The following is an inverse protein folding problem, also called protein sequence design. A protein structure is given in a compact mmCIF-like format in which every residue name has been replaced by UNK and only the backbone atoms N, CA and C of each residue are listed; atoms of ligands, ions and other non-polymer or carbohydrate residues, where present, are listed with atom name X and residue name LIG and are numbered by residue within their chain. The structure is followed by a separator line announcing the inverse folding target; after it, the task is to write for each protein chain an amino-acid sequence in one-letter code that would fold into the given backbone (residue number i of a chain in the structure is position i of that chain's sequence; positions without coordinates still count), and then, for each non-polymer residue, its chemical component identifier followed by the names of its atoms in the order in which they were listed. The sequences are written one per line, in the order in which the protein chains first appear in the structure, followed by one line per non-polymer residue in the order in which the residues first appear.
data_IF_379958779841
#
_entry.id   IF_379958779841
#
_cell.length_a   1.000
_cell.length_b   1.000
_cell.length_c   1.000
_cell.angle_alpha   90.00
_cell.angle_beta   90.00
_cell.angle_gamma   90.00
#
_symmetry.space_group_name_H-M   'P 1'
#
loop_
_entity.id
_entity.type
_entity.pdbx_description
1 polymer ?
#
# COMPACT_ATOMS: atom_id res chain seq x y z
N UNK A 1 0.87 -43.14 50.35
CA UNK A 1 -0.12 -42.24 50.01
C UNK A 1 0.14 -41.92 48.69
N UNK A 2 -0.21 -42.18 47.30
CA UNK A 2 0.01 -41.51 46.24
C UNK A 2 0.10 -40.55 45.94
N UNK A 3 0.76 -39.80 45.45
CA UNK A 3 0.37 -38.52 44.80
C UNK A 3 0.67 -38.67 43.30
N UNK A 4 -0.50 -38.80 42.60
CA UNK A 4 -0.37 -38.89 41.05
C UNK A 4 0.29 -37.51 40.38
N UNK A 5 0.98 -38.15 39.54
CA UNK A 5 1.40 -37.19 38.08
C UNK A 5 0.38 -36.65 37.77
N UNK A 6 -0.14 -35.42 37.91
CA UNK A 6 -1.01 -34.76 37.03
C UNK A 6 -0.03 -34.84 35.46
N UNK A 7 -0.28 -35.39 35.02
CA UNK A 7 -0.45 -35.33 33.40
C UNK A 7 -0.84 -33.47 33.04
N UNK A 8 0.06 -32.86 33.18
CA UNK A 8 0.01 -31.37 32.22
C UNK A 8 -0.09 -31.79 30.63
N UNK A 9 -1.51 -31.52 30.22
CA UNK A 9 -1.82 -32.04 28.85
C UNK A 9 -0.60 -31.25 27.92
N UNK A 10 0.15 -31.60 27.43
CA UNK A 10 1.38 -30.97 26.46
C UNK A 10 0.66 -30.60 24.97
N UNK A 11 -0.46 -30.69 24.97
CA UNK A 11 -1.25 -30.37 23.69
C UNK A 11 -1.05 -28.29 23.39
N UNK A 12 -1.26 -27.88 24.09
CA UNK A 12 -1.30 -26.39 24.21
C UNK A 12 0.61 -25.63 23.69
N UNK A 13 1.70 -26.81 24.19
CA UNK A 13 2.64 -25.66 24.04
C UNK A 13 3.50 -25.81 22.48
N UNK A 14 3.06 -27.10 21.74
CA UNK A 14 3.77 -27.62 20.07
C UNK A 14 2.53 -26.15 19.51
N UNK A 15 1.50 -26.56 19.66
CA UNK A 15 1.02 -25.54 18.90
C UNK A 15 1.05 -23.53 18.88
N UNK A 16 1.74 -23.22 19.91
CA UNK A 16 2.14 -22.15 20.16
C UNK A 16 3.64 -21.98 19.85
N UNK A 17 4.04 -22.67 19.97
CA UNK A 17 5.76 -22.80 19.36
C UNK A 17 5.91 -22.81 17.91
N UNK A 18 5.24 -23.42 17.36
CA UNK A 18 4.83 -23.89 15.63
C UNK A 18 4.34 -22.06 15.60
N UNK A 19 3.61 -22.02 16.14
CA UNK A 19 3.13 -20.66 15.59
C UNK A 19 4.04 -19.18 16.08
N UNK A 20 4.74 -19.18 16.93
CA UNK A 20 6.02 -18.41 17.61
C UNK A 20 7.06 -17.98 16.72
N UNK A 21 7.19 -19.08 15.73
CA UNK A 21 8.37 -19.03 14.72
C UNK A 21 7.84 -18.77 13.68
N UNK A 22 8.19 -18.36 12.58
CA UNK A 22 8.11 -17.95 11.47
C UNK A 22 9.53 -18.42 10.52
N UNK A 23 9.17 -19.53 9.47
CA UNK A 23 10.10 -20.24 8.89
C UNK A 23 10.78 -19.15 7.56
N UNK A 24 11.68 -18.40 7.11
CA UNK A 24 12.08 -17.75 6.52
C UNK A 24 13.05 -18.75 5.58
N UNK A 25 12.99 -18.47 4.04
CA UNK A 25 14.00 -19.94 3.18
C UNK A 25 15.38 -18.75 4.04
N UNK A 26 16.24 -20.12 3.56
CA UNK A 26 17.91 -19.44 3.63
C UNK A 26 18.22 -18.71 5.25
N UNK A 27 17.22 -18.45 6.21
CA UNK A 27 17.31 -18.21 7.46
C UNK A 27 17.11 -19.01 8.54
N UNK A 28 15.92 -19.90 8.19
CA UNK A 28 15.64 -20.74 9.45
C UNK A 28 14.86 -20.46 10.28
N UNK A 29 14.04 -20.57 11.00
CA UNK A 29 13.16 -20.52 12.27
C UNK A 29 13.34 -19.10 13.00
N UNK A 30 12.89 -17.80 12.68
CA UNK A 30 12.50 -16.66 13.11
C UNK A 30 11.68 -16.47 14.24
N UNK A 31 11.77 -15.70 15.32
CA UNK A 31 10.91 -15.45 16.39
C UNK A 31 9.92 -14.34 15.86
N UNK A 32 8.78 -14.43 16.36
CA UNK A 32 7.77 -13.52 16.34
C UNK A 32 8.16 -12.31 16.13
N UNK A 33 8.80 -11.90 17.65
CA UNK A 33 9.38 -10.78 18.38
C UNK A 33 10.95 -10.53 17.82
N UNK A 34 11.11 -10.44 16.79
CA UNK A 34 12.24 -10.37 16.40
C UNK A 34 12.95 -8.48 15.99
N UNK A 35 11.32 -7.60 15.84
CA UNK A 35 12.12 -6.38 15.95
C UNK A 35 12.09 -5.80 17.40
N UNK A 36 11.86 -6.61 18.07
CA UNK A 36 11.98 -5.91 19.73
C UNK A 36 13.55 -6.17 19.91
N UNK A 37 14.67 -7.36 19.53
CA UNK A 37 16.06 -7.69 19.56
C UNK A 37 16.59 -7.02 18.43
N UNK A 38 15.74 -6.49 17.29
CA UNK A 38 16.97 -5.79 16.17
C UNK A 38 16.58 -4.31 16.42
N UNK A 39 18.10 -3.85 16.17
CA UNK A 39 18.47 -2.05 16.37
C UNK A 39 17.82 -1.75 15.23
N UNK A 40 16.73 -0.91 14.97
CA UNK A 40 16.28 -0.22 13.86
C UNK A 40 17.17 0.98 13.58
N UNK A 41 17.88 1.15 12.30
CA UNK A 41 18.64 1.89 11.75
C UNK A 41 17.57 2.63 11.35
N UNK A 42 17.40 4.36 11.11
CA UNK A 42 16.26 5.11 10.59
C UNK A 42 16.78 4.96 9.19
N UNK A 43 18.09 5.11 8.68
CA UNK A 43 18.31 4.97 7.07
C UNK A 43 18.11 3.55 6.44
N UNK A 44 17.20 2.69 7.36
CA UNK A 44 17.28 0.84 6.55
C UNK A 44 18.37 0.29 6.27
N UNK A 45 18.59 -0.66 6.43
CA UNK A 45 19.12 -1.96 6.72
C UNK A 45 19.53 -2.60 4.42
N UNK A 46 18.32 -2.53 4.26
CA UNK A 46 17.94 -2.71 2.45
C UNK A 46 16.89 -1.40 2.12
N UNK A 47 17.58 -1.47 0.67
CA UNK A 47 16.71 -0.65 -0.25
C UNK A 47 15.47 -1.63 -0.44
N UNK A 48 13.95 -1.05 -0.17
CA UNK A 48 12.97 -1.69 -0.44
C UNK A 48 12.54 -1.07 -1.77
N UNK A 49 12.86 0.04 -2.25
CA UNK A 49 12.41 0.39 -3.54
C UNK A 49 13.64 1.12 -4.80
N UNK A 50 13.56 0.68 -5.76
CA UNK A 50 14.28 1.87 -6.60
C UNK A 50 14.36 3.58 -6.20
N UNK A 51 15.13 4.19 -6.72
CA UNK A 51 15.23 5.15 -6.54
C UNK A 51 14.11 5.67 -7.88
N UNK A 52 14.23 5.41 -9.11
CA UNK A 52 12.75 5.69 -10.16
C UNK A 52 11.69 5.66 -9.57
N UNK A 53 11.05 4.43 -8.67
CA UNK A 53 9.53 4.65 -8.06
C UNK A 53 9.73 5.45 -6.87
N UNK A 54 10.28 5.75 -6.08
CA UNK A 54 10.29 6.70 -5.05
C UNK A 54 10.16 8.02 -5.82
N UNK A 55 10.73 8.64 -6.61
CA UNK A 55 10.83 9.72 -7.52
C UNK A 55 9.18 9.93 -8.13
N UNK A 56 9.06 8.82 -9.37
CA UNK A 56 7.77 8.40 -9.44
C UNK A 56 6.84 8.69 -8.71
N UNK A 57 6.79 8.04 -7.66
CA UNK A 57 5.63 8.46 -6.62
C UNK A 57 5.55 9.58 -5.94
N UNK A 58 6.97 10.29 -5.39
CA UNK A 58 7.36 12.06 -4.87
C UNK A 58 6.22 12.43 -6.14
N UNK A 59 6.77 12.47 -7.84
CA UNK A 59 6.03 13.19 -8.84
C UNK A 59 4.50 13.47 -8.48
N UNK A 60 3.88 12.07 -8.85
CA UNK A 60 2.36 11.82 -8.03
C UNK A 60 2.10 12.34 -7.14
N UNK A 61 2.56 12.11 -5.71
CA UNK A 61 2.08 12.74 -5.26
C UNK A 61 1.81 14.55 -4.74
N UNK A 62 2.83 14.79 -5.75
CA UNK A 62 2.54 16.72 -5.87
C UNK A 62 1.91 16.64 -6.77
N UNK A 63 1.67 16.19 -8.01
CA UNK A 63 0.93 16.09 -9.11
C UNK A 63 -0.87 16.37 -8.45
N UNK A 64 -1.05 15.05 -7.41
CA UNK A 64 -2.11 15.32 -6.73
C UNK A 64 -3.02 16.13 -6.07
N UNK A 65 -1.86 16.78 -5.49
CA UNK A 65 -1.89 17.84 -4.71
C UNK A 65 -2.60 18.86 -5.28
N UNK A 66 -2.12 19.15 -6.63
CA UNK A 66 -2.08 20.12 -7.13
C UNK A 66 -3.58 20.38 -7.91
N UNK A 67 -3.88 18.91 -8.39
CA UNK A 67 -5.04 18.71 -8.94
C UNK A 67 -6.07 18.83 -7.87
N UNK A 68 -6.19 18.13 -6.42
CA UNK A 68 -6.89 18.21 -5.31
C UNK A 68 -7.38 19.61 -5.39
N UNK A 69 -6.21 20.71 -5.39
CA UNK A 69 -6.25 22.22 -5.06
C UNK A 69 -6.94 22.83 -5.57
N UNK A 70 -6.57 22.48 -7.31
CA UNK A 70 -7.34 23.14 -8.07
C UNK A 70 -8.59 22.92 -8.51
N UNK A 71 -8.51 21.64 -8.45
CA UNK A 71 -10.36 21.21 -8.91
C UNK A 71 -11.14 20.85 -8.05
N UNK A 72 -10.66 20.97 -6.77
CA UNK A 72 -11.84 21.27 -5.47
C UNK A 72 -12.05 23.11 -5.39
N UNK A 73 -11.30 23.53 -5.72
CA UNK A 73 -11.42 25.27 -5.73
C UNK A 73 -12.09 25.95 -6.57
N UNK A 74 -11.91 25.14 -7.45
CA UNK A 74 -13.34 24.92 -9.31
C UNK A 74 -14.89 24.31 -9.05
N UNK A 75 -14.39 23.40 -8.23
CA UNK A 75 -15.83 23.13 -7.85
C UNK A 75 -16.31 23.32 -6.50
N UNK A 76 -16.22 23.88 -5.90
CA UNK A 76 -16.73 24.64 -4.37
C UNK A 76 -16.33 26.42 -4.49
N UNK A 77 -16.64 27.18 -5.79
CA UNK A 77 -16.06 28.53 -5.88
C UNK A 77 -16.75 29.42 -4.81
N UNK A 78 -17.89 28.96 -4.64
CA UNK A 78 -19.03 29.57 -3.60
C UNK A 78 -18.29 29.71 -2.34
N UNK A 79 -17.80 28.34 -1.93
CA UNK A 79 -16.87 28.54 -0.52
C UNK A 79 -15.53 29.62 -0.35
N UNK A 80 -15.65 30.15 1.10
CA UNK A 80 -14.93 31.31 0.82
C UNK A 80 -13.14 31.12 1.05
N UNK A 81 -12.96 29.40 1.49
CA UNK A 81 -11.79 28.75 1.23
C UNK A 81 -10.88 28.71 -0.22
N UNK A 82 -12.17 28.54 -1.27
CA UNK A 82 -11.94 27.92 -2.46
C UNK A 82 -11.42 29.39 -2.95
N UNK A 83 -11.94 30.30 -2.95
CA UNK A 83 -12.23 31.57 -3.76
C UNK A 83 -10.81 31.71 -3.08
N UNK A 84 -9.68 31.70 -2.04
CA UNK A 84 -8.46 32.26 -2.08
C UNK A 84 -7.56 31.30 -2.41
N UNK A 85 -7.33 29.84 -2.50
CA UNK A 85 -6.91 29.11 -3.35
C UNK A 85 -7.35 29.22 -4.95
N UNK A 86 -8.24 29.22 -5.49
CA UNK A 86 -7.85 30.27 -6.45
C UNK A 86 -7.40 31.37 -7.11
N UNK A 87 -7.57 32.49 -6.16
CA UNK A 87 -7.13 33.76 -6.13
C UNK A 87 -4.89 33.44 -6.09
N UNK A 88 -4.94 32.41 -5.30
CA UNK A 88 -3.31 32.02 -5.20
C UNK A 88 -2.62 31.66 -6.48
N UNK A 89 -3.54 30.75 -7.24
CA UNK A 89 -3.36 30.34 -8.54
C UNK A 89 -3.61 31.32 -9.73
N UNK A 90 -4.05 32.62 -9.50
CA UNK A 90 -3.82 33.55 -9.87
C UNK A 90 -5.49 34.09 -11.20
N UNK A 91 -6.34 33.47 -10.41
CA UNK A 91 -7.90 33.36 -10.65
C UNK A 91 -7.94 32.19 -11.46
N UNK A 92 -9.48 31.95 -12.16
CA UNK A 92 -10.48 30.77 -12.38
C UNK A 92 -9.61 30.03 -13.50
N UNK A 93 -8.97 30.91 -14.96
CA UNK A 93 -8.52 30.61 -15.64
C UNK A 93 -6.96 30.18 -15.78
N UNK A 94 -6.34 30.74 -15.01
CA UNK A 94 -5.20 30.14 -14.36
C UNK A 94 -5.21 29.10 -13.77
N UNK A 95 -5.96 28.80 -12.61
CA UNK A 95 -6.46 27.47 -11.49
C UNK A 95 -6.62 25.96 -12.98
N UNK A 96 -7.76 26.98 -13.55
CA UNK A 96 -8.10 25.59 -15.05
C UNK A 96 -6.46 25.06 -15.60
N UNK A 97 -6.04 26.05 -15.91
CA UNK A 97 -4.93 25.17 -17.15
C UNK A 97 -4.01 24.93 -15.75
N UNK A 98 -3.43 25.47 -15.27
CA UNK A 98 -2.83 24.11 -14.14
C UNK A 98 -3.19 23.15 -13.87
N UNK A 99 -4.45 22.98 -13.62
CA UNK A 99 -5.29 21.67 -13.29
C UNK A 99 -4.75 20.59 -14.61
N UNK A 100 -5.18 21.48 -15.61
CA UNK A 100 -4.76 20.59 -16.82
C UNK A 100 -3.35 20.19 -17.54
N UNK A 101 -2.40 21.13 -16.98
CA UNK A 101 -1.20 20.78 -16.99
C UNK A 101 -0.92 19.64 -15.99
N UNK A 102 -1.09 20.11 -15.00
CA UNK A 102 -0.91 18.84 -13.75
C UNK A 102 -1.17 17.41 -14.07
N UNK A 103 -2.66 17.20 -14.63
CA UNK A 103 -3.66 16.19 -15.27
C UNK A 103 -2.89 15.83 -16.35
N UNK A 104 -2.00 15.99 -16.91
CA UNK A 104 -1.23 15.74 -18.23
C UNK A 104 0.02 14.72 -17.16
N UNK A 105 0.52 15.31 -16.64
CA UNK A 105 1.45 14.68 -15.62
C UNK A 105 1.15 13.74 -14.71
N UNK A 106 0.15 13.59 -14.53
CA UNK A 106 -0.15 12.52 -13.35
C UNK A 106 -0.86 11.87 -14.55
N UNK A 107 -1.37 11.43 -15.94
CA UNK A 107 -1.40 10.42 -16.85
C UNK A 107 -0.19 10.29 -17.16
N UNK A 108 0.64 10.84 -17.22
CA UNK A 108 1.69 10.19 -18.16
C UNK A 108 2.63 9.48 -16.72
N UNK A 109 2.33 10.06 -15.71
CA UNK A 109 3.13 9.11 -14.61
C UNK A 109 2.48 8.16 -14.04
N UNK A 110 1.16 7.80 -14.17
CA UNK A 110 0.38 6.47 -13.89
C UNK A 110 0.55 5.63 -15.02
N UNK A 111 1.12 6.28 -16.24
CA UNK A 111 1.12 5.03 -17.47
C UNK A 111 2.56 4.52 -17.20
N UNK A 112 3.91 5.55 -16.54
CA UNK A 112 4.84 5.07 -16.79
C UNK A 112 5.11 3.83 -15.28
N UNK A 113 4.12 4.23 -14.06
CA UNK A 113 3.75 3.74 -12.95
C UNK A 113 3.44 2.10 -14.07
N UNK A 114 2.75 2.13 -14.40
CA UNK A 114 1.93 1.06 -14.83
C UNK A 114 3.16 -0.05 -15.68
N UNK A 115 3.40 0.59 -16.90
CA UNK A 115 4.82 0.05 -17.80
C UNK A 115 5.68 -0.45 -16.92
N UNK A 116 6.31 0.37 -16.04
CA UNK A 116 7.38 -0.12 -14.76
C UNK A 116 7.18 -1.62 -14.12
N UNK A 117 5.43 -1.55 -13.94
CA UNK A 117 4.70 -2.66 -13.12
C UNK A 117 4.80 -4.01 -13.75
N UNK A 118 4.33 -3.46 -15.36
CA UNK A 118 4.25 -4.96 -15.90
C UNK A 118 5.32 -4.99 -16.58
N UNK A 119 6.52 -4.48 -16.75
CA UNK A 119 8.09 -4.53 -17.54
C UNK A 119 8.56 -5.48 -16.41
N UNK A 120 8.29 -4.93 -15.03
CA UNK A 120 8.95 -5.69 -14.19
C UNK A 120 8.19 -7.30 -14.00
N UNK A 121 7.29 -7.29 -14.13
CA UNK A 121 6.24 -8.35 -14.10
C UNK A 121 6.69 -9.27 -14.95
N UNK A 122 7.00 -9.20 -16.24
CA UNK A 122 6.96 -9.90 -17.17
C UNK A 122 8.48 -10.50 -17.36
N UNK A 123 9.37 -9.44 -16.93
CA UNK A 123 11.11 -9.92 -16.67
C UNK A 123 11.09 -11.22 -15.92
N UNK A 124 10.50 -11.24 -14.52
CA UNK A 124 10.40 -11.62 -13.15
C UNK A 124 9.71 -13.16 -13.97
N UNK A 125 8.42 -13.06 -14.32
CA UNK A 125 8.19 -14.22 -15.66
C UNK A 125 9.18 -14.57 -16.57
N UNK A 126 9.46 -14.49 -17.07
CA UNK A 126 10.60 -14.76 -18.17
C UNK A 126 12.18 -15.94 -17.09
N UNK A 127 12.33 -14.69 -16.28
CA UNK A 127 13.45 -15.42 -15.27
C UNK A 127 12.56 -16.88 -14.55
N UNK A 128 11.57 -17.18 -14.55
CA UNK A 128 11.07 -17.97 -13.56
C UNK A 128 11.26 -17.48 -11.99
N UNK A 129 11.46 -16.21 -11.79
CA UNK A 129 11.54 -15.53 -11.03
C UNK A 129 9.93 -15.06 -10.05
N UNK A 130 8.87 -15.44 -10.52
CA UNK A 130 7.61 -14.89 -10.39
C UNK A 130 6.91 -15.75 -9.46
N UNK A 131 7.20 -14.14 -8.15
CA UNK A 131 6.02 -14.84 -6.68
C UNK A 131 4.91 -14.06 -6.26
N UNK A 132 3.77 -14.52 -7.13
CA UNK A 132 2.28 -13.94 -6.75
C UNK A 132 2.14 -13.51 -5.33
N UNK A 133 3.14 -13.84 -4.46
CA UNK A 133 2.74 -13.60 -2.68
C UNK A 133 3.52 -12.08 -2.83
N UNK A 134 4.46 -11.45 -3.94
CA UNK A 134 5.08 -10.49 -3.66
C UNK A 134 4.39 -9.26 -3.94
N UNK A 135 3.40 -9.19 -4.77
CA UNK A 135 2.22 -8.71 -5.58
C UNK A 135 1.53 -7.81 -4.88
N UNK A 136 1.07 -6.78 -5.90
CA UNK A 136 -0.11 -6.25 -4.93
C UNK A 136 -1.51 -6.45 -5.26
N UNK A 137 -1.77 -7.62 -6.24
CA UNK A 137 -3.04 -8.40 -6.29
C UNK A 137 -3.64 -8.72 -4.88
N UNK A 138 -4.95 -8.09 -4.31
CA UNK A 138 -5.56 -8.99 -3.43
C UNK A 138 -5.78 -10.81 -3.77
N UNK A 139 -5.77 -11.29 -2.73
CA UNK A 139 -5.54 -13.10 -2.70
C UNK A 139 -6.81 -13.34 -1.57
N UNK A 140 -7.22 -14.37 -1.55
CA UNK A 140 -8.55 -15.30 -0.59
C UNK A 140 -7.91 -14.85 0.67
N UNK A 141 -5.91 -15.39 0.68
CA UNK A 141 -5.21 -14.98 1.63
C UNK A 141 -5.64 -13.45 2.59
N UNK A 142 -5.65 -12.43 1.76
CA UNK A 142 -6.03 -11.33 2.31
C UNK A 142 -6.88 -11.28 3.34
N UNK A 143 -8.13 -11.88 2.88
CA UNK A 143 -9.47 -11.87 3.58
C UNK A 143 -9.18 -12.66 4.72
N UNK A 144 -8.30 -13.83 4.68
CA UNK A 144 -8.11 -14.47 6.04
C UNK A 144 -7.06 -13.84 6.88
N UNK A 145 -6.27 -13.24 6.84
CA UNK A 145 -5.57 -11.95 7.29
C UNK A 145 -6.22 -10.85 8.18
N UNK A 146 -7.74 -10.47 7.34
CA UNK A 146 -7.90 -9.65 7.62
C UNK A 146 -9.10 -10.01 8.92
N UNK A 147 -9.35 -11.32 8.73
CA UNK A 147 -10.19 -11.89 9.75
C UNK A 147 -9.71 -12.26 11.25
N UNK A 148 -8.49 -12.58 11.20
CA UNK A 148 -7.50 -12.70 12.47
C UNK A 148 -7.03 -11.77 12.96
N UNK A 149 -6.21 -10.33 12.16
CA UNK A 149 -6.37 -9.73 12.42
C UNK A 149 -7.39 -8.46 12.86
N UNK A 150 -8.78 -8.87 12.66
CA UNK A 150 -9.67 -8.44 13.74
C UNK A 150 -10.00 -9.31 15.14
N UNK A 151 -9.69 -10.59 14.75
CA UNK A 151 -9.56 -11.40 15.93
C UNK A 151 -8.61 -11.36 17.35
N UNK A 152 -7.85 -10.92 16.46
CA UNK A 152 -6.23 -10.00 17.09
C UNK A 152 -6.62 -9.01 17.73
N UNK A 153 -7.41 -8.69 17.29
CA UNK A 153 -7.87 -6.83 18.30
C UNK A 153 -8.41 -7.39 19.21
N UNK A 154 -9.53 -7.72 19.04
CA UNK A 154 -10.20 -8.30 19.85
C UNK A 154 -9.82 -9.59 21.05
N UNK A 155 -8.58 -9.68 21.37
CA UNK A 155 -8.41 -10.43 21.84
C UNK A 155 -8.14 -12.02 22.08
N UNK A 156 -8.86 -12.50 20.82
CA UNK A 156 -8.90 -13.87 20.90
C UNK A 156 -7.80 -14.15 19.78
N UNK A 157 -6.70 -13.77 19.76
CA UNK A 157 -5.75 -14.44 19.11
C UNK A 157 -4.35 -13.48 19.95
N UNK A 158 -3.49 -14.82 19.85
CA UNK A 158 -2.44 -14.17 20.94
C UNK A 158 -1.26 -13.36 20.01
N UNK A 159 -1.19 -13.91 18.76
CA UNK A 159 -0.38 -13.33 17.92
C UNK A 159 -1.03 -12.38 16.54
N UNK A 160 -0.44 -11.12 15.92
CA UNK A 160 -1.14 -10.91 14.60
C UNK A 160 -0.44 -12.23 13.79
N UNK A 161 -1.64 -12.12 12.59
CA UNK A 161 -1.15 -12.94 10.75
C UNK A 161 -0.12 -13.03 10.45
N UNK A 162 0.28 -13.64 9.96
CA UNK A 162 1.93 -13.76 9.11
C UNK A 162 1.75 -13.48 7.99
N UNK A 163 1.49 -11.34 7.99
CA UNK A 163 1.36 -10.95 6.69
C UNK A 163 2.43 -11.05 5.61
N UNK A 164 2.23 -11.14 4.40
CA UNK A 164 3.09 -11.11 3.03
C UNK A 164 4.21 -9.58 3.20
N UNK A 165 4.77 -9.70 1.92
CA UNK A 165 5.59 -7.99 1.74
C UNK A 165 4.53 -6.97 1.65
N UNK A 166 3.52 -7.31 1.40
CA UNK A 166 2.39 -6.66 1.47
C UNK A 166 1.27 -6.64 2.28
N UNK A 167 0.56 -5.77 3.34
CA UNK A 167 -0.65 -6.50 4.03
C UNK A 167 -1.92 -5.93 3.02
N UNK A 168 -2.66 -7.10 3.76
CA UNK A 168 -4.14 -6.51 2.77
C UNK A 168 -4.58 -5.04 2.74
N UNK A 169 -4.18 -4.02 4.01
CA UNK A 169 -4.34 -2.79 3.61
C UNK A 169 -4.53 -2.22 3.08
N UNK A 170 -3.01 -2.18 2.44
CA UNK A 170 -2.04 -1.95 1.36
C UNK A 170 -2.19 -2.21 0.09
N UNK A 171 -3.04 -3.41 -0.14
CA UNK A 171 -3.41 -3.89 -1.61
C UNK A 171 -4.54 -3.47 -1.80
N UNK A 172 -5.75 -3.27 -0.31
CA UNK A 172 -6.73 -2.61 -0.81
C UNK A 172 -6.34 -1.12 -1.27
N UNK A 173 -5.85 0.08 -0.50
CA UNK A 173 -5.47 0.84 -1.15
C UNK A 173 -5.09 1.07 -1.86
N UNK A 174 -4.23 0.43 -2.94
CA UNK A 174 -3.43 -0.10 -3.74
C UNK A 174 -4.23 0.02 -4.91
N UNK A 175 -5.31 -1.24 -4.55
CA UNK A 175 -6.77 -1.19 -5.75
C UNK A 175 -7.49 -0.03 -5.81
N UNK A 176 -8.18 0.71 -4.87
CA UNK A 176 -8.71 2.20 -4.67
C UNK A 176 -8.28 3.50 -5.14
N UNK A 177 -6.84 3.84 -5.01
CA UNK A 177 -6.31 4.43 -5.71
C UNK A 177 -6.08 4.21 -7.18
N UNK A 178 -5.88 2.74 -7.84
CA UNK A 178 -5.82 2.61 -9.32
C UNK A 178 -7.22 3.12 -9.80
N UNK A 179 -8.16 2.23 -9.20
CA UNK A 179 -9.80 2.44 -9.67
C UNK A 179 -9.59 4.01 -9.81
N UNK A 180 -9.66 4.62 -9.09
CA UNK A 180 -9.93 6.00 -8.45
C UNK A 180 -9.35 6.53 -9.69
N UNK A 181 -7.69 6.74 -9.80
CA UNK A 181 -7.17 7.44 -10.90
C UNK A 181 -7.80 6.51 -12.61
N UNK A 182 -8.38 5.86 -12.29
CA UNK A 182 -9.32 5.26 -13.99
C UNK A 182 -10.05 5.85 -14.17
N UNK A 183 -11.06 6.55 -13.19
CA UNK A 183 -12.27 6.91 -12.76
C UNK A 183 -12.27 8.41 -12.73
N UNK A 184 -11.48 8.98 -12.48
CA UNK A 184 -10.78 10.91 -12.46
C UNK A 184 -10.38 10.84 -13.88
N UNK A 185 -9.56 10.39 -14.52
CA UNK A 185 -8.90 10.34 -16.09
C UNK A 185 -9.91 10.18 -16.66
N UNK A 186 -11.08 9.06 -16.54
CA UNK A 186 -12.33 8.87 -17.61
C UNK A 186 -13.02 10.01 -18.10
N UNK A 187 -13.35 10.48 -16.63
CA UNK A 187 -14.31 11.72 -16.60
C UNK A 187 -13.72 12.76 -16.95
N UNK A 188 -12.20 12.82 -16.30
CA UNK A 188 -11.54 14.34 -17.40
C UNK A 188 -11.32 14.47 -18.32
N UNK A 189 -11.16 13.28 -19.06
CA UNK A 189 -10.98 12.94 -20.70
C UNK A 189 -12.52 13.47 -21.24
N UNK A 190 -13.44 13.08 -20.45
CA UNK A 190 -15.18 13.15 -21.01
C UNK A 190 -15.12 14.95 -20.97
N UNK A 191 -14.70 15.61 -19.97
CA UNK A 191 -14.74 17.01 -20.13
C UNK A 191 -13.73 17.87 -20.42
N UNK A 192 -12.76 17.39 -20.95
CA UNK A 192 -11.71 17.80 -21.81
C UNK A 192 -12.40 18.22 -23.36
N UNK A 193 -13.04 17.70 -23.73
CA UNK A 193 -13.56 17.78 -25.15
C UNK A 193 -15.53 18.45 -25.32
N UNK A 194 -15.32 18.95 -25.85
CA UNK A 194 -16.53 19.85 -25.67
C UNK A 194 -17.48 19.38 -26.20
#
# INVERSE_FOLDING_TARGET
MSTSAENIETMGDEETAESYYTHVEGVGAIPRDIYKHVKSDPLGDLPRYSIHIVIQHFLTFVAFLILAATGLSLHFSDLWWARQITFLFGGTDNARLVHKMAAAVMVAASIYHLLTIIGGTLHKVMKKQFDIKKTQIPRLKDLHDLVHDIKYFFGREQFRPKMEKFMYKQKLHYLAILWGTFVLISAGITLLFP
#
